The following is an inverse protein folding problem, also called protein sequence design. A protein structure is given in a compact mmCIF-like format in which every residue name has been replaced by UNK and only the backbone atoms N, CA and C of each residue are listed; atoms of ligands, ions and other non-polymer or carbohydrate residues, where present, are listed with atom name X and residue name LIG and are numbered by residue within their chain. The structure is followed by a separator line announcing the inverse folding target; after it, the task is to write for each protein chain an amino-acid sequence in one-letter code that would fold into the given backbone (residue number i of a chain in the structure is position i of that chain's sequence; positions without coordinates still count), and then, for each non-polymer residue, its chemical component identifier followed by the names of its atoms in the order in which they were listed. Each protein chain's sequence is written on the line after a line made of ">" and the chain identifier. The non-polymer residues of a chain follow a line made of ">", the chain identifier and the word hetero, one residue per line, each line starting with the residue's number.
data_IF_867665921678
#
_entry.id   IF_867665921678
#
_cell.length_a   1.000
_cell.length_b   1.000
_cell.length_c   1.000
_cell.angle_alpha   90.00
_cell.angle_beta   90.00
_cell.angle_gamma   90.00
#
_symmetry.space_group_name_H-M   'P 1'
#
loop_
_entity.id
_entity.type
_entity.pdbx_description
1 polymer ?
#
# COMPACT_ATOMS: atom_id res chain seq x y z
N UNK A 1 -91.39 22.95 19.34
CA UNK A 1 -92.41 22.65 18.41
C UNK A 1 -91.11 21.33 17.78
N UNK A 2 -91.95 20.13 17.82
CA UNK A 2 -91.33 19.00 17.18
C UNK A 2 -91.23 18.65 15.80
N UNK A 3 -90.13 18.09 15.42
CA UNK A 3 -90.10 17.39 14.32
C UNK A 3 -88.86 16.44 14.67
N UNK A 4 -89.34 14.59 14.40
CA UNK A 4 -88.47 13.82 14.65
C UNK A 4 -88.39 13.46 12.70
N UNK A 5 -87.30 12.91 12.32
CA UNK A 5 -87.08 11.71 11.33
C UNK A 5 -85.95 11.19 10.91
N UNK A 6 -86.16 10.27 11.18
CA UNK A 6 -85.24 8.89 10.34
C UNK A 6 -83.74 9.08 10.07
N UNK A 7 -83.08 7.60 10.95
CA UNK A 7 -81.94 6.63 10.38
C UNK A 7 -81.26 6.51 8.82
N UNK A 8 -80.08 6.60 8.39
CA UNK A 8 -80.29 5.86 7.72
C UNK A 8 -78.63 4.82 7.60
N UNK A 9 -78.53 3.84 8.18
CA UNK A 9 -77.79 2.59 8.48
C UNK A 9 -76.77 2.57 7.36
N UNK A 10 -75.62 3.29 7.50
CA UNK A 10 -74.22 2.95 6.67
C UNK A 10 -73.32 1.97 7.73
N UNK A 11 -73.66 0.57 7.22
CA UNK A 11 -71.76 -0.16 7.51
C UNK A 11 -71.31 -0.41 7.12
N UNK A 12 -69.86 0.78 7.54
CA UNK A 12 -68.69 0.87 6.99
C UNK A 12 -68.01 -0.62 8.02
N UNK A 13 -67.58 -1.26 6.80
CA UNK A 13 -66.59 -2.26 6.69
C UNK A 13 -64.95 -1.81 6.99
N UNK A 14 -64.64 -1.76 8.45
CA UNK A 14 -63.24 -0.87 8.26
C UNK A 14 -62.17 -1.95 7.69
N UNK A 15 -61.79 -1.85 6.68
CA UNK A 15 -60.24 -2.81 6.25
C UNK A 15 -59.38 -2.08 6.84
N UNK A 16 -58.30 -2.33 8.43
CA UNK A 16 -57.15 -2.33 8.38
C UNK A 16 -55.82 -2.36 7.23
N UNK A 17 -55.70 -1.45 6.80
CA UNK A 17 -54.45 -1.59 6.22
C UNK A 17 -53.11 -1.69 6.96
N UNK A 18 -52.03 -2.83 7.35
CA UNK A 18 -50.95 -2.42 7.70
C UNK A 18 -49.93 -2.22 6.76
N UNK A 19 -49.15 -1.14 7.08
CA UNK A 19 -48.41 -0.45 6.53
C UNK A 19 -47.04 -0.90 7.09
N UNK A 20 -46.47 -2.16 7.02
CA UNK A 20 -45.11 -2.78 6.96
C UNK A 20 -44.28 -1.82 6.38
N UNK A 21 -43.31 -0.61 7.67
CA UNK A 21 -42.03 -0.19 7.10
C UNK A 21 -41.21 -0.79 7.77
N UNK A 22 -40.60 -1.56 6.73
CA UNK A 22 -39.44 -2.28 6.93
C UNK A 22 -38.31 -1.13 6.51
N UNK A 23 -38.14 -0.53 7.83
CA UNK A 23 -36.82 -0.07 7.97
C UNK A 23 -35.56 -0.57 7.80
N UNK A 24 -34.75 -0.89 6.58
CA UNK A 24 -33.72 -1.11 6.33
C UNK A 24 -32.63 -0.78 7.29
N UNK A 25 -32.29 -1.55 8.42
CA UNK A 25 -30.48 -1.49 8.92
C UNK A 25 -29.99 -1.40 8.17
N UNK A 26 -28.95 -0.55 7.33
CA UNK A 26 -27.66 -0.76 6.89
C UNK A 26 -26.98 -0.76 7.89
N UNK A 27 -26.17 -1.58 8.32
CA UNK A 27 -25.11 -1.89 9.35
C UNK A 27 -23.95 -1.36 8.48
N UNK A 28 -23.62 -0.13 8.00
CA UNK A 28 -22.75 0.61 8.20
C UNK A 28 -21.96 0.20 8.75
N UNK A 29 -20.44 -0.75 9.10
CA UNK A 29 -19.59 -1.11 9.90
C UNK A 29 -18.50 0.10 9.49
N UNK A 30 -18.75 1.11 10.20
CA UNK A 30 -17.33 1.70 9.72
C UNK A 30 -16.06 0.95 10.09
N UNK A 31 -15.07 0.21 9.08
CA UNK A 31 -13.64 -0.71 9.04
C UNK A 31 -12.95 0.36 9.96
N UNK A 32 -13.23 -0.09 11.05
CA UNK A 32 -11.83 0.41 12.28
C UNK A 32 -10.63 0.70 11.66
N UNK A 33 -10.34 2.11 11.51
CA UNK A 33 -8.54 2.33 11.24
C UNK A 33 -7.58 1.25 11.97
N UNK A 34 -6.80 0.61 11.28
CA UNK A 34 -6.22 -0.40 12.04
C UNK A 34 -4.83 0.68 12.72
N UNK A 35 -4.48 0.35 14.13
CA UNK A 35 -3.83 1.21 15.29
C UNK A 35 -2.33 1.23 14.56
N UNK A 36 -1.32 2.20 14.49
CA UNK A 36 -0.03 2.76 14.52
C UNK A 36 0.51 1.37 14.94
N UNK A 37 1.67 0.71 14.28
CA UNK A 37 2.67 -0.62 14.84
C UNK A 37 1.62 -1.84 15.01
N UNK A 38 0.34 -1.86 14.47
CA UNK A 38 -0.40 -3.40 13.72
C UNK A 38 0.54 -4.06 12.93
N UNK A 39 1.36 -5.04 13.29
CA UNK A 39 1.37 -6.29 12.24
C UNK A 39 0.93 -7.22 11.86
N UNK A 40 1.27 -8.03 10.87
CA UNK A 40 0.56 -9.46 10.75
C UNK A 40 1.26 -9.96 9.69
N UNK A 41 2.10 -11.14 10.17
CA UNK A 41 2.44 -11.83 8.96
C UNK A 41 1.52 -12.62 7.96
N UNK A 42 0.73 -12.21 7.18
CA UNK A 42 -0.06 -12.62 5.59
C UNK A 42 0.10 -13.87 5.34
N UNK A 43 1.37 -14.52 4.91
CA UNK A 43 2.02 -15.53 4.79
C UNK A 43 3.44 -15.57 4.70
N UNK A 44 3.56 -17.13 3.58
CA UNK A 44 5.09 -16.88 3.07
C UNK A 44 5.00 -17.74 1.69
N UNK A 45 5.91 -17.22 1.38
CA UNK A 45 6.21 -17.87 -0.28
C UNK A 45 7.66 -17.90 -0.35
N UNK A 46 8.13 -19.29 -0.82
CA UNK A 46 9.24 -19.60 -1.10
C UNK A 46 10.22 -19.78 0.28
N UNK A 47 9.54 -19.91 1.46
CA UNK A 47 9.90 -20.11 2.57
C UNK A 47 10.20 -18.35 3.39
N UNK A 48 10.32 -17.18 2.59
CA UNK A 48 10.23 -15.97 2.70
C UNK A 48 8.89 -15.38 3.39
N UNK A 49 8.71 -14.89 4.40
CA UNK A 49 7.76 -14.26 5.24
C UNK A 49 7.40 -12.82 4.39
N UNK A 50 5.81 -12.86 4.44
CA UNK A 50 5.36 -11.43 4.17
C UNK A 50 4.24 -10.54 4.73
N UNK A 51 4.85 -9.72 5.11
CA UNK A 51 4.31 -9.10 6.55
C UNK A 51 3.87 -7.47 6.07
N UNK A 52 2.70 -6.96 6.78
CA UNK A 52 2.09 -6.09 6.75
C UNK A 52 2.26 -5.44 7.77
N UNK A 53 2.84 -4.00 7.88
CA UNK A 53 2.91 -3.24 9.15
C UNK A 53 2.24 -1.95 8.45
N UNK A 54 1.64 -1.38 9.81
CA UNK A 54 1.00 0.33 9.72
C UNK A 54 2.20 1.10 10.61
N UNK A 55 3.13 1.76 9.59
CA UNK A 55 4.08 2.29 10.02
C UNK A 55 4.54 3.20 8.76
N UNK A 56 5.25 4.73 9.37
CA UNK A 56 5.69 5.50 7.99
C UNK A 56 7.18 4.97 7.27
N UNK A 57 7.62 5.01 6.35
CA UNK A 57 8.93 4.62 5.62
C UNK A 57 10.46 5.17 6.50
N UNK A 58 10.13 6.56 7.37
CA UNK A 58 11.18 6.54 7.89
C UNK A 58 11.55 5.88 9.32
N UNK A 59 10.27 5.36 9.91
CA UNK A 59 10.16 4.90 11.21
C UNK A 59 10.15 3.00 11.07
N UNK A 60 10.00 2.51 10.40
CA UNK A 60 10.07 1.03 9.80
C UNK A 60 11.36 0.86 10.19
N UNK A 61 11.54 -0.63 11.07
CA UNK A 61 12.78 -1.04 11.54
C UNK A 61 12.63 -2.02 10.12
N UNK A 62 14.18 -2.31 9.22
CA UNK A 62 14.24 -3.09 7.88
C UNK A 62 16.06 -2.92 7.70
N UNK A 63 16.37 -3.62 7.45
CA UNK A 63 17.90 -4.00 6.96
C UNK A 63 17.91 -2.94 5.35
N UNK A 64 16.66 -2.81 4.62
CA UNK A 64 16.66 -1.46 3.93
C UNK A 64 14.93 -1.49 3.37
N UNK A 65 15.11 0.21 3.48
CA UNK A 65 13.61 0.86 3.37
C UNK A 65 13.65 1.03 1.84
N UNK A 66 12.42 0.84 0.89
CA UNK A 66 12.30 0.71 -0.02
C UNK A 66 11.33 1.81 -0.29
N UNK A 67 11.24 3.13 -0.78
CA UNK A 67 10.80 4.22 -0.69
C UNK A 67 10.10 4.19 -2.06
N UNK A 68 8.93 4.78 -3.04
CA UNK A 68 8.56 5.10 -4.31
C UNK A 68 8.56 6.22 -4.21
N UNK A 69 8.69 7.06 -5.59
CA UNK A 69 8.28 8.29 -5.83
C UNK A 69 8.30 8.76 -7.59
N UNK A 70 7.45 9.37 -7.62
CA UNK A 70 7.08 9.74 -8.96
C UNK A 70 8.13 11.12 -9.58
N UNK A 71 8.28 11.40 -10.95
CA UNK A 71 8.89 12.46 -11.59
C UNK A 71 8.41 13.98 -10.73
N UNK A 72 9.64 14.63 -10.41
CA UNK A 72 9.34 15.74 -9.99
C UNK A 72 9.00 16.96 -10.68
N UNK A 73 8.03 17.34 -9.99
CA UNK A 73 7.32 18.68 -10.26
C UNK A 73 7.55 19.82 -8.55
N UNK A 74 7.62 21.12 -9.41
CA UNK A 74 7.92 21.67 -7.75
C UNK A 74 6.81 21.81 -7.28
N UNK A 75 7.34 21.69 -6.09
CA UNK A 75 6.13 21.41 -4.64
C UNK A 75 5.28 20.20 -4.58
N UNK A 76 5.78 18.78 -5.44
CA UNK A 76 5.07 17.74 -5.85
C UNK A 76 4.86 16.69 -4.56
N UNK A 77 5.43 17.17 -3.77
CA UNK A 77 4.74 15.87 -2.53
C UNK A 77 4.49 16.87 -1.19
N UNK A 78 4.57 17.78 -1.37
CA UNK A 78 3.29 19.50 -0.48
C UNK A 78 2.82 19.85 -1.08
N UNK A 79 2.80 19.89 -2.17
CA UNK A 79 1.36 20.68 -2.98
C UNK A 79 0.34 19.20 -3.09
N UNK A 80 -1.01 19.75 -2.94
CA UNK A 80 -2.04 19.03 -3.91
C UNK A 80 -1.50 18.65 -4.98
N UNK A 81 -2.03 17.40 -5.69
CA UNK A 81 -3.24 16.34 -5.10
C UNK A 81 -2.15 15.27 -3.68
N UNK A 82 -1.12 15.64 -3.89
CA UNK A 82 -0.24 15.08 -2.62
C UNK A 82 -1.22 15.07 -1.44
N UNK A 83 -1.18 14.27 -0.30
CA UNK A 83 -1.45 14.38 1.21
C UNK A 83 -0.83 15.30 1.90
N UNK A 84 -1.55 15.96 2.65
CA UNK A 84 -1.32 16.56 3.62
C UNK A 84 0.16 16.36 4.79
N UNK A 85 0.91 16.99 4.60
CA UNK A 85 2.49 17.06 5.43
C UNK A 85 2.31 15.78 6.31
N UNK A 86 1.34 15.85 7.54
CA UNK A 86 1.28 14.92 8.40
C UNK A 86 1.02 13.46 8.05
N UNK A 87 0.46 13.57 7.32
CA UNK A 87 -0.16 12.09 6.37
C UNK A 87 0.69 11.64 5.52
N UNK A 88 1.58 11.95 5.12
CA UNK A 88 2.56 11.72 3.86
C UNK A 88 3.55 11.16 4.71
N UNK A 89 3.76 9.91 4.13
CA UNK A 89 5.22 9.39 4.21
C UNK A 89 6.15 9.60 4.00
N UNK A 90 6.37 9.90 2.45
CA UNK A 90 7.45 10.84 1.63
C UNK A 90 7.77 11.75 2.40
N UNK A 91 7.16 12.73 2.51
CA UNK A 91 6.79 14.11 3.19
C UNK A 91 8.35 13.91 4.56
N UNK A 92 7.32 12.83 5.26
CA UNK A 92 8.72 12.36 6.73
C UNK A 92 10.06 11.95 6.67
N UNK A 93 9.77 10.79 5.20
CA UNK A 93 11.22 10.46 4.84
C UNK A 93 12.22 11.42 4.34
N UNK A 94 11.96 12.49 3.86
CA UNK A 94 12.63 13.54 3.17
C UNK A 94 12.96 14.58 4.42
N UNK A 95 11.74 15.06 5.51
CA UNK A 95 12.52 15.65 6.21
C UNK A 95 13.51 15.13 7.60
N UNK A 96 13.33 13.69 7.14
CA UNK A 96 14.09 12.39 8.17
C UNK A 96 15.54 13.05 7.69
N UNK A 97 15.70 12.96 6.31
CA UNK A 97 16.79 13.32 5.48
C UNK A 97 17.21 14.77 5.40
N UNK A 98 16.51 15.39 6.30
CA UNK A 98 16.67 16.91 5.60
C UNK A 98 17.06 17.52 4.31
N UNK A 99 15.70 16.99 3.73
CA UNK A 99 15.33 17.63 2.17
C UNK A 99 15.92 16.67 1.09
N UNK A 100 16.92 16.27 1.36
CA UNK A 100 17.79 15.32 0.37
C UNK A 100 17.15 14.77 -0.98
N UNK A 101 16.16 14.06 -0.60
CA UNK A 101 15.80 13.54 -1.54
C UNK A 101 14.59 14.47 -2.75
N UNK A 102 14.58 15.18 -2.40
CA UNK A 102 13.71 16.54 -2.98
C UNK A 102 15.15 17.28 -3.92
N UNK A 103 15.86 17.68 -3.33
CA UNK A 103 17.19 18.44 -3.41
C UNK A 103 17.68 17.21 -4.73
N UNK A 104 17.64 16.42 -4.25
CA UNK A 104 18.59 15.30 -6.09
C UNK A 104 17.17 14.99 -6.82
N UNK A 105 16.24 15.33 -6.43
CA UNK A 105 15.13 15.54 -7.63
C UNK A 105 14.95 16.28 -8.44
N UNK A 106 15.17 17.32 -7.73
CA UNK A 106 14.83 18.59 -7.85
C UNK A 106 16.12 19.36 -9.40
N UNK A 107 17.00 18.71 -8.43
CA UNK A 107 18.39 18.83 -9.78
C UNK A 107 18.63 18.26 -10.75
N UNK A 108 17.93 17.30 -10.81
CA UNK A 108 17.92 15.44 -11.41
C UNK A 108 18.80 14.75 -11.66
N UNK A 109 19.29 14.50 -10.57
CA UNK A 109 20.40 13.58 -10.22
C UNK A 109 19.64 12.59 -9.93
N UNK A 110 18.31 12.37 -9.37
CA UNK A 110 17.33 11.36 -9.84
C UNK A 110 15.91 12.14 -10.39
N UNK A 111 15.59 11.70 -11.36
CA UNK A 111 14.88 12.21 -11.64
C UNK A 111 13.66 11.88 -11.31
N UNK A 112 13.32 10.78 -11.11
CA UNK A 112 12.59 9.48 -10.75
C UNK A 112 11.28 9.10 -11.76
N UNK A 113 12.23 8.76 -13.17
CA UNK A 113 11.86 7.98 -14.18
C UNK A 113 11.33 6.43 -13.43
N UNK A 114 10.51 5.88 -14.39
CA UNK A 114 9.79 4.48 -14.39
C UNK A 114 11.18 3.74 -14.00
N UNK A 115 11.39 2.99 -12.84
CA UNK A 115 12.38 2.06 -12.68
C UNK A 115 13.49 2.37 -12.22
N UNK A 116 13.40 3.79 -12.49
CA UNK A 116 15.01 4.34 -11.56
C UNK A 116 14.90 4.21 -10.44
N UNK A 117 16.83 3.71 -10.11
CA UNK A 117 17.00 3.26 -8.62
C UNK A 117 18.09 4.41 -8.09
N UNK A 118 17.83 4.61 -6.98
CA UNK A 118 19.24 5.51 -6.01
C UNK A 118 19.26 4.73 -4.83
N UNK A 119 20.25 4.37 -4.37
CA UNK A 119 20.65 3.60 -3.03
C UNK A 119 20.72 4.83 -2.04
N UNK A 120 20.32 5.14 -0.86
CA UNK A 120 21.00 6.35 0.21
C UNK A 120 21.60 5.11 1.21
N UNK A 121 22.28 5.55 1.68
CA UNK A 121 22.88 5.41 3.27
C UNK A 121 22.99 6.45 4.59
N UNK A 122 21.58 6.15 5.02
CA UNK A 122 20.99 7.19 6.43
C UNK A 122 22.58 7.17 7.13
N UNK A 123 22.55 8.79 7.67
CA UNK A 123 23.18 8.99 8.55
C UNK A 123 22.44 7.97 9.95
N UNK A 124 23.86 7.72 11.27
CA UNK A 124 23.01 6.56 11.71
C UNK A 124 22.40 7.49 12.71
N UNK A 125 21.14 7.12 12.87
CA UNK A 125 19.73 7.33 13.67
C UNK A 125 18.74 8.53 12.92
N UNK A 126 18.91 8.68 12.09
CA UNK A 126 17.77 9.47 10.93
C UNK A 126 17.06 8.63 10.10
N UNK A 127 17.55 7.38 10.06
CA UNK A 127 15.79 6.18 9.58
C UNK A 127 16.13 5.12 10.42
N UNK A 128 15.20 4.12 10.66
CA UNK A 128 14.87 2.94 11.36
C UNK A 128 15.70 2.10 10.48
N UNK A 129 15.69 2.29 8.95
CA UNK A 129 16.65 0.99 8.60
C UNK A 129 17.88 1.70 8.25
N UNK A 130 18.83 0.82 7.85
CA UNK A 130 20.25 1.09 7.51
C UNK A 130 20.31 1.66 6.58
N UNK A 131 19.79 1.17 5.16
CA UNK A 131 19.88 1.69 4.14
C UNK A 131 18.15 2.39 3.03
N UNK A 132 18.46 3.51 2.55
CA UNK A 132 17.08 3.92 1.77
C UNK A 132 17.11 3.13 0.25
N UNK A 133 16.60 2.48 -0.42
CA UNK A 133 16.24 2.43 -2.04
C UNK A 133 15.31 3.26 -2.40
N UNK A 134 15.36 4.10 -3.20
CA UNK A 134 14.14 4.83 -4.05
C UNK A 134 14.36 4.45 -5.17
N UNK A 135 12.79 4.06 -5.54
CA UNK A 135 12.65 3.74 -6.78
C UNK A 135 11.70 4.48 -7.43
N UNK A 136 11.93 4.78 -8.80
CA UNK A 136 10.93 6.03 -9.59
C UNK A 136 9.62 5.37 -9.82
N UNK A 137 8.56 6.07 -10.16
CA UNK A 137 7.63 5.83 -11.07
C UNK A 137 7.32 6.32 -11.78
N UNK A 138 7.93 6.96 -12.53
CA UNK A 138 7.87 7.78 -13.59
C UNK A 138 6.85 8.85 -13.22
N UNK A 139 6.16 9.14 -14.73
CA UNK A 139 4.62 10.50 -15.00
C UNK A 139 3.81 10.29 -13.68
N UNK A 140 3.68 10.44 -12.78
CA UNK A 140 2.32 11.00 -11.82
C UNK A 140 0.75 10.41 -12.53
N UNK A 141 0.86 10.93 -13.99
CA UNK A 141 -0.40 11.26 -14.40
C UNK A 141 -0.50 10.15 -15.26
N UNK A 142 1.05 9.38 -15.63
CA UNK A 142 0.86 7.73 -16.65
C UNK A 142 0.67 7.13 -15.44
N UNK A 143 0.22 6.57 -14.11
CA UNK A 143 0.66 5.28 -13.41
C UNK A 143 -0.64 4.50 -13.45
N UNK A 144 -0.48 3.07 -13.45
CA UNK A 144 -0.53 1.81 -13.85
C UNK A 144 -0.52 1.11 -12.42
N UNK A 145 -1.84 0.56 -11.60
CA UNK A 145 -1.10 -0.30 -10.72
C UNK A 145 -0.16 -1.75 -11.42
N UNK A 146 -0.30 -1.76 -12.71
CA UNK A 146 0.33 -3.28 -13.62
C UNK A 146 2.22 -2.58 -13.46
N UNK A 147 2.65 -0.95 -13.11
CA UNK A 147 3.84 -1.02 -13.23
C UNK A 147 4.53 -1.29 -11.46
N UNK A 148 3.71 -1.75 -10.41
CA UNK A 148 3.95 -2.20 -9.49
C UNK A 148 4.71 -4.00 -9.36
N UNK A 149 4.33 -4.60 -10.10
CA UNK A 149 5.12 -5.94 -10.74
C UNK A 149 6.38 -5.60 -10.97
N UNK A 150 6.75 -4.62 -11.92
CA UNK A 150 7.99 -4.35 -12.27
C UNK A 150 9.10 -3.78 -10.59
N UNK A 151 8.39 -2.62 -10.37
CA UNK A 151 8.99 -1.92 -9.06
C UNK A 151 9.15 -3.35 -8.09
N UNK A 152 8.11 -4.50 -7.85
CA UNK A 152 8.33 -5.32 -6.80
C UNK A 152 9.48 -6.02 -7.43
N UNK A 153 9.97 -6.45 -8.42
CA UNK A 153 11.18 -7.25 -8.62
C UNK A 153 12.33 -6.17 -9.04
N UNK A 154 12.20 -4.94 -8.94
CA UNK A 154 13.42 -4.14 -8.63
C UNK A 154 13.44 -4.23 -7.05
N UNK A 155 12.34 -3.75 -6.49
CA UNK A 155 13.19 -3.99 -5.04
C UNK A 155 13.96 -5.53 -4.46
N UNK A 156 13.26 -6.10 -5.33
CA UNK A 156 13.96 -7.56 -4.91
C UNK A 156 15.26 -7.81 -4.94
N UNK A 157 15.12 -7.50 -6.52
CA UNK A 157 16.86 -7.58 -7.08
C UNK A 157 17.91 -6.87 -6.60
N UNK A 158 17.33 -5.72 -5.89
CA UNK A 158 18.24 -4.62 -5.01
C UNK A 158 18.67 -4.96 -3.92
N UNK A 159 17.45 -5.15 -2.93
CA UNK A 159 17.73 -6.85 -2.01
C UNK A 159 18.49 -7.67 -1.70
N UNK A 160 18.38 -7.97 -2.67
CA UNK A 160 19.10 -9.29 -3.22
C UNK A 160 20.92 -9.04 -3.39
N UNK A 161 20.81 -8.26 -3.66
CA UNK A 161 22.25 -7.63 -4.83
C UNK A 161 23.16 -7.14 -3.52
N UNK A 162 21.97 -6.27 -2.49
CA UNK A 162 22.59 -5.58 -1.67
C UNK A 162 22.92 -6.41 -0.30
N UNK A 163 22.29 -8.21 -0.25
CA UNK A 163 22.75 -9.13 0.67
C UNK A 163 22.06 -8.95 1.64
N UNK A 164 20.81 -7.96 2.04
CA UNK A 164 20.09 -7.64 2.97
C UNK A 164 19.03 -9.10 3.20
N UNK A 165 19.03 -9.18 5.00
CA UNK A 165 17.98 -10.12 5.28
C UNK A 165 16.38 -10.30 4.84
N UNK A 166 16.12 -9.07 4.67
CA UNK A 166 14.74 -8.67 4.76
C UNK A 166 14.57 -6.81 3.97
N UNK A 167 13.76 -6.60 3.51
CA UNK A 167 13.33 -4.99 3.83
C UNK A 167 11.68 -4.84 4.00
N UNK A 168 11.28 -3.48 4.45
CA UNK A 168 10.07 -2.24 4.15
C UNK A 168 10.11 -1.66 2.82
N UNK A 169 8.61 -1.97 2.56
CA UNK A 169 8.46 -1.48 1.48
C UNK A 169 7.08 -0.44 1.26
N UNK A 170 7.51 0.97 1.26
CA UNK A 170 6.53 1.83 1.11
C UNK A 170 6.29 2.47 -0.40
N UNK A 171 5.07 2.34 -0.88
CA UNK A 171 4.57 2.46 -2.32
C UNK A 171 4.40 3.54 -2.99
N UNK A 172 3.63 4.48 -1.52
CA UNK A 172 3.86 6.29 -1.62
C UNK A 172 3.21 6.68 -2.64
N UNK A 173 2.00 6.19 -3.53
CA UNK A 173 1.32 6.43 -4.34
C UNK A 173 0.01 7.26 -3.88
N UNK A 174 -0.64 6.55 -2.64
CA UNK A 174 -1.55 7.33 -2.06
C UNK A 174 -0.87 8.59 -1.45
N UNK A 175 0.50 8.35 -0.93
CA UNK A 175 0.51 10.00 -0.48
C UNK A 175 1.18 10.70 -1.49
N UNK A 176 1.17 10.51 -3.60
CA UNK A 176 1.91 11.42 -4.39
C UNK A 176 0.30 11.85 -4.76
N UNK A 177 -0.83 11.25 -4.14
CA UNK A 177 -2.54 11.80 -3.88
C UNK A 177 -3.44 10.74 -5.40
N UNK A 178 -2.22 9.87 -5.70
CA UNK A 178 -2.80 8.90 -6.49
C UNK A 178 -4.17 7.88 -6.37
N UNK A 179 -5.18 8.07 -6.54
CA UNK A 179 -6.54 7.24 -5.89
C UNK A 179 -6.50 5.62 -6.84
N UNK A 180 -5.56 4.82 -6.01
CA UNK A 180 -5.12 3.45 -6.77
C UNK A 180 -5.97 2.69 -6.27
N UNK A 181 -6.11 1.37 -6.82
CA UNK A 181 -6.74 0.08 -6.54
C UNK A 181 -5.61 -0.42 -5.35
N UNK A 182 -5.71 -0.14 -3.71
CA UNK A 182 -5.05 -0.47 -2.96
C UNK A 182 -4.69 -2.23 -2.81
N UNK A 183 -5.64 -3.05 -2.65
CA UNK A 183 -5.64 -4.51 -2.57
C UNK A 183 -4.48 -4.70 -4.01
N UNK A 184 -5.30 -4.58 -4.77
CA UNK A 184 -4.24 -5.23 -6.68
C UNK A 184 -2.64 -4.27 -6.41
N UNK A 185 -2.86 -3.17 -6.07
CA UNK A 185 -0.86 -2.52 -5.76
C UNK A 185 -0.57 -3.64 -4.74
N UNK A 186 -0.76 -3.75 -3.45
CA UNK A 186 -0.23 -4.36 -2.43
C UNK A 186 0.40 -6.06 -3.62
N UNK A 187 -0.94 -6.43 -4.10
CA UNK A 187 -0.98 -8.39 -4.53
C UNK A 187 0.94 -7.71 -5.43
N UNK A 188 0.31 -6.65 -6.50
CA UNK A 188 1.13 -6.52 -7.74
C UNK A 188 2.50 -6.77 -7.55
N UNK A 189 2.97 -5.74 -6.27
CA UNK A 189 4.10 -5.79 -4.94
C UNK A 189 4.63 -7.09 -4.92
N UNK A 190 4.10 -8.02 -4.33
CA UNK A 190 4.06 -9.50 -3.89
C UNK A 190 4.78 -10.07 -5.16
N UNK A 191 3.85 -10.08 -6.50
CA UNK A 191 3.98 -10.89 -7.43
C UNK A 191 5.42 -10.57 -8.01
N UNK A 192 5.72 -8.93 -8.47
CA UNK A 192 6.96 -9.28 -9.06
C UNK A 192 7.82 -9.53 -7.96
N UNK A 193 8.20 -9.04 -6.46
CA UNK A 193 9.31 -9.60 -5.62
C UNK A 193 9.18 -10.86 -5.91
N UNK A 194 8.31 -12.27 -5.73
CA UNK A 194 8.78 -13.02 -5.89
C UNK A 194 9.21 -14.36 -7.37
N UNK A 195 8.56 -13.50 -8.52
CA UNK A 195 9.02 -13.55 -9.69
C UNK A 195 10.46 -13.46 -9.94
N UNK A 196 11.08 -12.10 -9.55
CA UNK A 196 12.85 -11.97 -8.91
C UNK A 196 13.23 -12.95 -8.33
N UNK A 197 12.83 -12.92 -7.19
CA UNK A 197 13.40 -14.16 -6.49
C UNK A 197 13.22 -15.60 -6.76
N UNK A 198 12.50 -15.97 -6.97
CA UNK A 198 12.26 -17.28 -8.29
C UNK A 198 13.62 -17.29 -9.13
N UNK A 199 13.55 -16.59 -9.69
CA UNK A 199 14.36 -16.01 -11.37
C UNK A 199 16.13 -15.79 -10.32
N UNK A 200 16.54 -15.28 -9.26
CA UNK A 200 17.83 -15.14 -8.68
C UNK A 200 18.17 -16.77 -8.15
N UNK A 201 17.18 -17.26 -7.26
CA UNK A 201 17.49 -18.43 -6.86
C UNK A 201 17.70 -19.87 -7.98
N UNK A 202 16.78 -19.89 -9.38
CA UNK A 202 17.00 -20.51 -10.24
C UNK A 202 18.79 -20.11 -11.22
N UNK A 203 18.68 -18.69 -11.07
CA UNK A 203 20.50 -18.73 -11.21
C UNK A 203 21.65 -19.44 -9.92
N UNK A 204 20.95 -18.98 -9.14
CA UNK A 204 22.05 -19.29 -7.99
C UNK A 204 22.14 -21.17 -7.72
N UNK A 205 21.31 -21.69 -8.02
CA UNK A 205 21.05 -22.88 -7.97
C UNK A 205 22.13 -23.48 -9.48
N UNK A 206 22.05 -22.53 -10.68
CA UNK A 206 22.75 -23.06 -11.78
C UNK A 206 24.57 -22.61 -11.49
N UNK A 207 24.54 -21.78 -10.39
CA UNK A 207 25.75 -21.59 -9.97
C UNK A 207 26.37 -20.30 -10.91
N UNK A 208 25.65 -19.43 -11.07
CA UNK A 208 25.31 -18.48 -12.21
C UNK A 208 25.21 -16.82 -11.24
N UNK A 209 24.34 -16.74 -9.89
CA UNK A 209 24.52 -16.03 -9.24
C UNK A 209 25.08 -16.43 -7.76
N UNK A 210 25.33 -15.70 -6.55
CA UNK A 210 24.56 -15.92 -5.14
C UNK A 210 23.99 -14.71 -4.73
N UNK A 211 23.30 -15.37 -3.74
CA UNK A 211 22.87 -14.31 -2.84
C UNK A 211 21.86 -15.31 -1.42
N UNK A 212 22.20 -14.13 -0.37
CA UNK A 212 21.60 -14.60 0.90
C UNK A 212 20.14 -14.39 0.70
N UNK A 213 19.88 -15.85 0.93
CA UNK A 213 18.31 -15.90 1.26
C UNK A 213 17.36 -14.55 1.93
N UNK A 214 16.37 -14.23 2.05
CA UNK A 214 15.39 -13.60 2.41
C UNK A 214 14.88 -14.14 3.69
N UNK A 215 14.36 -13.47 4.57
CA UNK A 215 13.86 -14.02 5.39
C UNK A 215 11.98 -13.16 5.64
N UNK A 216 11.92 -12.11 5.59
CA UNK A 216 11.04 -11.54 4.75
C UNK A 216 10.85 -10.38 4.19
N UNK A 217 9.92 -9.93 4.39
CA UNK A 217 9.82 -8.63 3.00
C UNK A 217 8.01 -7.93 4.23
N UNK A 218 8.63 -6.63 4.27
CA UNK A 218 7.25 -5.38 4.82
C UNK A 218 6.93 -5.01 4.13
N UNK A 219 5.34 -4.87 3.92
CA UNK A 219 4.61 -3.69 3.20
C UNK A 219 3.91 -2.74 3.75
N UNK A 220 4.34 -1.49 3.65
CA UNK A 220 3.49 -0.48 4.70
C UNK A 220 2.80 -0.58 3.96
N UNK A 221 1.15 0.10 4.96
CA UNK A 221 0.00 0.59 4.79
C UNK A 221 -0.36 1.66 5.48
N UNK A 222 -0.82 2.44 5.26
CA UNK A 222 -1.76 3.75 6.09
C UNK A 222 -2.72 2.83 6.92
N UNK A 223 -3.06 3.43 8.78
CA UNK A 223 -3.94 2.34 8.95
C UNK A 223 -5.53 2.54 8.19
N UNK A 224 -6.20 3.09 7.46
CA UNK A 224 -7.64 3.17 6.68
C UNK A 224 -7.13 2.00 5.58
N UNK A 225 -6.26 1.71 5.05
CA UNK A 225 -5.33 0.99 4.00
C UNK A 225 -5.23 -0.69 4.07
N UNK A 226 -4.53 -0.84 5.40
CA UNK A 226 -4.15 -1.78 6.16
C UNK A 226 -4.91 -3.06 5.74
N UNK A 227 -6.21 -3.48 5.78
CA UNK A 227 -6.65 -4.59 5.92
C UNK A 227 -6.76 -4.94 4.28
N UNK A 228 -7.20 -3.78 3.70
CA UNK A 228 -7.53 -4.16 2.24
C UNK A 228 -6.37 -4.33 1.95
N UNK A 229 -5.30 -3.76 1.69
CA UNK A 229 -4.15 -4.28 1.26
C UNK A 229 -3.76 -5.56 1.87
N UNK A 230 -3.85 -6.07 2.65
CA UNK A 230 -4.03 -7.51 3.41
C UNK A 230 -4.15 -8.71 2.52
N UNK A 231 -5.68 -8.15 2.27
CA UNK A 231 -6.68 -8.84 1.38
C UNK A 231 -5.61 -9.28 -0.10
N UNK A 232 -5.32 -8.03 -0.84
CA UNK A 232 -4.34 -8.25 -1.91
C UNK A 232 -3.18 -9.32 -1.36
N UNK A 233 -2.45 -9.15 -0.79
CA UNK A 233 -1.25 -10.05 -0.42
C UNK A 233 -1.80 -11.43 -0.16
N UNK A 234 -2.81 -11.54 -0.06
CA UNK A 234 -3.04 -13.23 0.68
C UNK A 234 -3.41 -13.56 -0.63
N UNK A 235 -4.41 -13.01 -1.45
CA UNK A 235 -4.58 -13.59 -3.07
C UNK A 235 -3.71 -13.70 -3.87
N UNK A 236 -1.98 -12.58 -3.60
CA UNK A 236 -1.02 -13.11 -4.22
C UNK A 236 -0.44 -14.33 -3.68
N UNK A 237 0.07 -14.23 -2.55
CA UNK A 237 0.56 -15.46 -1.76
C UNK A 237 -0.30 -16.94 -2.36
N UNK A 238 -1.40 -16.93 -2.81
CA UNK A 238 -2.03 -18.04 -2.82
C UNK A 238 -1.95 -18.62 -4.36
N UNK A 239 -2.30 -17.75 -5.22
CA UNK A 239 -1.46 -17.57 -6.40
C UNK A 239 0.08 -18.13 -6.89
N UNK A 240 1.05 -17.51 -5.74
CA UNK A 240 2.13 -17.79 -6.50
C UNK A 240 2.75 -19.39 -5.65
N UNK A 241 1.80 -19.66 -4.23
CA UNK A 241 1.90 -21.27 -4.05
C UNK A 241 1.48 -21.84 -5.07
N UNK A 242 0.34 -21.53 -5.62
CA UNK A 242 -0.49 -22.63 -6.50
C UNK A 242 0.20 -22.84 -7.76
N UNK A 243 1.56 -21.95 -8.24
CA UNK A 243 2.41 -22.11 -9.15
C UNK A 243 3.14 -22.87 -8.79
N UNK A 244 3.48 -22.92 -7.41
CA UNK A 244 5.15 -24.11 -6.65
C UNK A 244 5.12 -25.19 -6.94
#
# INVERSE_FOLDING_TARGET
>A
MKKSVLFNKYTIRTTILILLICAGLTNTAFAQNAALGSSTTWGKVDGVAVNGLVQGPSTAEAELQVACVFEYTEGDIFNPPALPANLNGMVHLDDALKGIITELRKSGKFAGHSLETLLIIPPKGTLAAKKLLLIGLGERTKFTPDLMISVGSVAMREALRLGVSNYSFASDIKDAGIDSPTALVAANVVLGSFEAYRTQTYLKDKKLSDHKPLSKIILLAGPAFYTVAGDGIKEAIAKLNAKS
#
